data_IF_806256925095
#
_entry.id   IF_806256925095
#
_cell.length_a   1.000
_cell.length_b   1.000
_cell.length_c   1.000
_cell.angle_alpha   90.00
_cell.angle_beta   90.00
_cell.angle_gamma   90.00
#
_symmetry.space_group_name_H-M   'P 1'
#
loop_
_entity.id
_entity.type
_entity.pdbx_description
1 polymer ?
#
# COMPACT_ATOMS: atom_id res chain seq x y z
N UNK A 1 16.73 -12.16 5.11
CA UNK A 1 15.48 -12.00 4.36
C UNK A 1 16.18 -11.34 2.86
N UNK A 2 15.62 -12.16 1.94
CA UNK A 2 16.19 -11.59 0.35
C UNK A 2 15.65 -10.16 0.24
N UNK A 3 16.71 -8.79 0.07
CA UNK A 3 16.43 -7.68 -0.08
C UNK A 3 15.72 -8.11 -1.83
N UNK A 4 14.39 -7.33 -1.38
CA UNK A 4 13.69 -7.29 -3.38
C UNK A 4 14.57 -6.53 -3.96
N UNK A 5 14.67 -6.95 -5.11
CA UNK A 5 15.64 -6.31 -6.71
C UNK A 5 14.11 -5.77 -7.47
N UNK A 6 14.93 -5.14 -8.57
CA UNK A 6 14.28 -4.18 -9.23
C UNK A 6 13.46 -5.27 -10.36
N UNK A 7 13.56 -6.44 -9.97
CA UNK A 7 12.80 -7.63 -11.09
C UNK A 7 11.77 -7.77 -10.11
N UNK A 8 11.74 -7.64 -9.18
CA UNK A 8 10.26 -7.97 -8.64
C UNK A 8 9.50 -7.00 -8.28
N UNK A 9 10.16 -5.76 -8.43
CA UNK A 9 8.80 -4.80 -8.22
C UNK A 9 8.19 -4.27 -10.03
N UNK A 10 9.37 -4.44 -11.01
CA UNK A 10 8.60 -4.55 -12.25
C UNK A 10 7.42 -6.15 -11.98
N UNK A 11 7.73 -7.16 -11.84
CA UNK A 11 6.88 -8.43 -11.46
C UNK A 11 5.80 -8.08 -10.62
N UNK A 12 5.51 -7.19 -9.95
CA UNK A 12 4.49 -6.87 -9.16
C UNK A 12 4.24 -5.68 -9.38
N UNK A 13 4.27 -5.13 -10.38
CA UNK A 13 3.65 -3.66 -11.29
C UNK A 13 2.79 -5.02 -12.07
N UNK A 14 3.60 -5.38 -12.93
CA UNK A 14 2.82 -5.91 -14.33
C UNK A 14 1.76 -7.35 -13.40
N UNK A 15 1.93 -7.63 -12.77
CA UNK A 15 0.28 -8.54 -11.32
C UNK A 15 -0.36 -8.02 -11.28
N UNK A 16 -0.19 -5.87 -10.77
CA UNK A 16 -1.15 -5.54 -9.99
C UNK A 16 -1.72 -4.82 -11.16
N UNK A 17 -1.19 -4.23 -12.22
CA UNK A 17 -1.60 -2.61 -12.39
C UNK A 17 -1.39 -3.03 -13.94
N UNK A 18 -0.45 -3.31 -14.79
CA UNK A 18 -0.42 -3.61 -16.25
C UNK A 18 0.97 -4.01 -16.73
N UNK A 19 0.86 -4.05 -17.99
CA UNK A 19 2.07 -4.42 -18.96
C UNK A 19 2.77 -3.24 -18.69
N UNK A 20 4.25 -3.34 -18.49
CA UNK A 20 5.13 -2.09 -18.38
C UNK A 20 5.73 -2.29 -19.78
N UNK A 21 6.16 -0.83 -20.30
CA UNK A 21 7.32 -0.16 -21.14
C UNK A 21 8.31 -0.20 -21.00
N UNK A 22 9.42 -0.52 -21.76
CA UNK A 22 11.16 -0.60 -21.71
C UNK A 22 11.38 1.12 -21.16
N UNK A 23 10.76 1.95 -21.78
CA UNK A 23 10.78 3.69 -21.08
C UNK A 23 10.21 3.07 -19.41
N UNK A 24 9.21 2.90 -18.79
CA UNK A 24 8.14 3.20 -17.51
C UNK A 24 9.17 1.74 -16.67
N UNK A 25 9.79 1.34 -17.13
CA UNK A 25 10.96 0.25 -16.67
C UNK A 25 12.22 1.51 -16.49
N UNK A 26 12.94 2.57 -17.09
CA UNK A 26 14.12 2.47 -17.06
C UNK A 26 13.37 4.14 -16.11
N UNK A 27 12.45 4.71 -16.21
CA UNK A 27 12.08 5.39 -14.59
C UNK A 27 11.84 4.72 -13.83
N UNK A 28 11.01 3.97 -13.39
CA UNK A 28 11.29 3.24 -12.05
C UNK A 28 13.02 2.59 -11.54
N UNK A 29 14.18 2.51 -12.50
CA UNK A 29 15.08 2.35 -12.86
C UNK A 29 15.74 3.80 -12.08
N UNK A 30 15.44 4.70 -12.33
CA UNK A 30 16.12 6.10 -12.51
C UNK A 30 15.63 6.61 -10.62
N UNK A 31 14.38 6.11 -10.59
CA UNK A 31 14.13 6.50 -8.91
C UNK A 31 15.13 5.35 -8.09
N UNK A 32 15.39 4.67 -8.10
CA UNK A 32 16.33 3.48 -7.89
C UNK A 32 18.04 3.82 -7.85
N UNK A 33 18.28 4.65 -8.74
CA UNK A 33 19.76 5.51 -9.12
C UNK A 33 19.22 6.79 -8.16
N UNK A 34 18.45 7.04 -8.13
CA UNK A 34 18.12 8.21 -7.08
C UNK A 34 18.47 8.03 -5.58
N UNK A 35 18.57 6.45 -5.53
CA UNK A 35 18.54 6.11 -4.06
C UNK A 35 17.73 5.32 -3.31
N UNK A 36 16.39 5.92 -3.98
CA UNK A 36 15.20 4.99 -3.26
C UNK A 36 15.05 3.59 -3.29
N UNK A 37 14.75 2.36 -2.55
CA UNK A 37 15.23 1.32 -2.60
C UNK A 37 14.02 0.32 -3.29
N UNK A 38 14.22 -0.43 -4.01
CA UNK A 38 13.00 -1.90 -4.62
C UNK A 38 11.81 -1.74 -3.80
N UNK A 39 12.34 -2.32 -2.40
CA UNK A 39 11.27 -2.24 -1.22
C UNK A 39 9.95 -1.06 -1.59
N UNK A 40 10.75 0.15 -1.29
CA UNK A 40 9.66 1.32 -0.97
C UNK A 40 9.24 1.65 -2.41
N UNK A 41 9.59 1.58 -3.72
CA UNK A 41 9.17 1.78 -5.05
C UNK A 41 8.10 0.78 -5.00
N UNK A 42 8.22 -0.87 -4.73
CA UNK A 42 7.21 -1.52 -4.73
C UNK A 42 5.72 -1.12 -3.78
N UNK A 43 6.16 -0.39 -2.71
CA UNK A 43 5.59 -0.28 -1.34
C UNK A 43 4.35 1.44 -2.44
N UNK A 44 5.31 1.77 -2.90
CA UNK A 44 4.47 2.79 -3.85
C UNK A 44 3.20 2.44 -4.78
N UNK A 45 3.03 1.68 -5.72
CA UNK A 45 2.39 0.65 -6.28
C UNK A 45 1.38 -0.14 -5.35
N UNK A 46 1.95 -0.82 -4.29
CA UNK A 46 0.98 -0.87 -3.36
C UNK A 46 -0.52 -0.16 -2.82
N UNK A 47 0.53 1.12 -2.34
CA UNK A 47 -0.58 2.41 -1.98
C UNK A 47 -1.29 2.75 -3.45
N UNK A 48 -0.64 2.64 -4.68
CA UNK A 48 -1.94 3.22 -5.39
C UNK A 48 -3.22 2.17 -5.70
N UNK A 49 -3.03 0.92 -5.44
CA UNK A 49 -3.87 -0.05 -5.95
C UNK A 49 -4.66 -0.01 -4.39
N UNK A 50 -4.41 0.14 -3.38
CA UNK A 50 -4.81 0.47 -1.80
C UNK A 50 -6.01 1.55 -2.10
N UNK A 51 -5.78 2.72 -3.04
CA UNK A 51 -6.03 4.05 -3.30
C UNK A 51 -7.55 3.62 -4.13
N UNK A 52 -7.30 2.81 -4.91
CA UNK A 52 -8.18 2.39 -6.42
C UNK A 52 -8.71 1.19 -5.28
N UNK A 53 -9.15 0.57 -4.35
CA UNK A 53 -10.04 0.00 -3.80
C UNK A 53 -10.82 0.93 -3.00
N UNK A 54 -9.67 1.91 -2.20
CA UNK A 54 -10.76 3.06 -1.15
C UNK A 54 -12.17 3.57 -2.22
N UNK A 55 -11.49 4.19 -3.26
CA UNK A 55 -12.47 5.01 -4.49
C UNK A 55 -13.59 4.04 -4.77
N UNK A 56 -13.20 2.50 -5.12
CA UNK A 56 -14.23 1.36 -5.57
C UNK A 56 -15.39 1.41 -4.52
N UNK A 57 -15.27 1.17 -3.30
CA UNK A 57 -15.94 1.25 -1.96
C UNK A 57 -16.48 2.41 -1.41
N UNK A 58 -16.09 3.73 -2.43
CA UNK A 58 -17.01 5.10 -2.30
C UNK A 58 -17.76 5.01 -3.71
N UNK A 59 -17.94 4.04 -4.20
CA UNK A 59 -18.18 4.55 -6.20
C UNK A 59 -17.68 4.83 -6.81
N UNK A 60 -16.74 5.25 -6.85
CA UNK A 60 -15.85 5.72 -7.91
C UNK A 60 -15.00 5.02 -8.59
N UNK A 61 -15.05 5.05 -9.84
CA UNK A 61 -13.65 3.71 -10.52
C UNK A 61 -12.78 5.01 -10.73
N UNK A 62 -11.47 4.44 -10.22
CA UNK A 62 -10.32 5.20 -9.93
C UNK A 62 -9.21 4.22 -10.80
N UNK A 63 -8.78 4.34 -12.08
CA UNK A 63 -7.85 3.83 -12.97
C UNK A 63 -6.48 4.24 -12.59
N UNK A 64 -5.30 2.95 -12.50
CA UNK A 64 -4.21 3.69 -11.86
C UNK A 64 -3.74 3.67 -13.21
N UNK A 65 -2.86 4.80 -13.02
CA UNK A 65 -1.82 4.89 -14.30
C UNK A 65 -0.25 4.80 -13.89
N UNK A 66 0.21 4.60 -14.28
CA UNK A 66 1.84 4.71 -14.16
C UNK A 66 2.14 6.15 -13.69
N UNK A 67 1.98 7.19 -14.50
CA UNK A 67 2.22 8.63 -14.05
C UNK A 67 1.30 8.72 -12.50
N UNK A 68 0.31 7.92 -12.31
CA UNK A 68 0.02 8.77 -11.12
C UNK A 68 1.02 7.77 -9.93
N UNK A 69 1.21 6.38 -10.43
CA UNK A 69 2.12 5.90 -9.17
C UNK A 69 3.39 6.39 -9.09
N UNK A 70 3.99 7.04 -10.01
CA UNK A 70 5.31 7.74 -10.48
C UNK A 70 5.14 9.24 -9.58
N UNK A 71 4.14 9.54 -9.72
CA UNK A 71 3.73 10.82 -8.64
C UNK A 71 4.09 10.61 -7.06
N UNK A 72 3.62 9.40 -7.20
CA UNK A 72 3.56 9.01 -5.27
C UNK A 72 5.37 8.59 -4.87
N UNK A 73 6.43 8.06 -6.25
CA UNK A 73 7.29 8.21 -6.19
C UNK A 73 8.01 9.09 -5.95
N UNK A 74 7.81 10.43 -6.80
CA UNK A 74 8.40 11.37 -6.90
C UNK A 74 8.04 12.20 -5.48
N UNK A 75 7.04 12.34 -4.96
CA UNK A 75 6.38 12.72 -3.39
C UNK A 75 7.45 11.99 -2.09
N UNK A 76 7.31 11.15 -2.49
CA UNK A 76 8.50 10.04 -1.55
C UNK A 76 9.76 10.04 -1.56
N UNK A 77 10.71 10.67 -2.81
CA UNK A 77 11.74 11.22 -2.76
C UNK A 77 11.85 12.53 -2.58
N UNK A 78 11.51 13.16 -2.71
CA UNK A 78 11.03 14.42 -2.44
C UNK A 78 11.14 14.90 -0.74
N UNK A 79 10.43 13.54 -0.06
CA UNK A 79 10.25 13.62 1.31
C UNK A 79 11.38 12.48 1.69
N UNK A 80 12.64 12.05 0.77
CA UNK A 80 13.26 11.49 1.53
C UNK A 80 12.98 10.06 2.47
N UNK A 81 11.95 9.69 2.25
CA UNK A 81 11.26 8.49 2.23
C UNK A 81 12.31 7.54 1.17
N UNK A 82 13.11 7.20 1.47
CA UNK A 82 14.06 6.09 0.31
C UNK A 82 14.10 5.13 0.65
N UNK A 83 14.18 4.84 2.21
CA UNK A 83 14.76 3.17 2.64
C UNK A 83 13.71 3.07 3.77
N UNK A 84 13.59 1.43 3.90
CA UNK A 84 12.34 0.76 4.10
C UNK A 84 11.96 0.95 5.75
N UNK A 85 12.94 1.54 6.31
CA UNK A 85 13.13 2.13 7.98
C UNK A 85 12.57 3.41 7.89
N UNK A 86 12.38 4.25 7.11
CA UNK A 86 12.14 5.57 6.59
C UNK A 86 10.64 5.60 6.44
N UNK A 87 10.58 4.48 4.96
CA UNK A 87 9.05 4.65 4.89
C UNK A 87 7.85 3.79 5.94
N UNK A 88 9.00 2.61 6.97
CA UNK A 88 7.74 1.97 8.03
C UNK A 88 7.66 3.16 8.99
N UNK A 89 8.51 4.13 9.14
CA UNK A 89 8.50 5.24 10.07
C UNK A 89 7.04 6.24 9.74
N UNK A 90 7.53 6.20 8.28
CA UNK A 90 6.27 7.95 7.96
C UNK A 90 4.97 7.21 7.44
N UNK A 91 4.91 5.50 7.37
CA UNK A 91 3.96 4.79 7.33
C UNK A 91 3.11 4.65 9.03
N UNK A 92 3.73 4.14 9.41
CA UNK A 92 3.28 3.99 10.97
C UNK A 92 2.75 5.14 11.39
N UNK A 93 3.50 6.35 11.22
CA UNK A 93 3.26 7.67 11.53
C UNK A 93 1.60 8.60 11.31
N UNK A 94 1.76 7.88 9.62
CA UNK A 94 0.36 7.65 8.75
C UNK A 94 -1.06 7.38 9.60
N UNK A 95 -0.80 6.11 10.08
CA UNK A 95 -2.05 5.25 10.13
C UNK A 95 -2.41 5.47 11.42
N UNK A 96 -1.33 6.30 12.69
CA UNK A 96 -1.51 6.39 13.89
C UNK A 96 -2.31 8.06 13.98
N UNK A 97 -2.35 9.11 13.20
CA UNK A 97 -3.12 9.86 12.77
C UNK A 97 -4.11 9.55 12.28
N UNK A 98 -4.60 8.41 11.91
CA UNK A 98 -6.08 7.88 11.23
C UNK A 98 -6.61 6.94 11.95
N UNK A 99 -5.67 6.79 13.22
CA UNK A 99 -6.63 5.97 14.96
C UNK A 99 -7.05 7.17 15.24
N UNK A 100 -6.51 8.61 15.33
CA UNK A 100 -6.72 10.00 16.26
C UNK A 100 -8.72 10.42 15.70
N UNK A 101 -8.93 10.65 14.76
CA UNK A 101 -9.83 11.31 13.89
C UNK A 101 -11.12 10.39 13.70
N UNK A 102 -10.93 8.92 13.74
CA UNK A 102 -11.88 8.13 14.30
C UNK A 102 -12.26 7.50 15.33
N UNK A 103 -13.69 7.86 16.09
CA UNK A 103 -13.74 7.68 17.31
C UNK A 103 -13.90 5.93 17.13
N UNK A 104 -12.91 5.75 18.74
CA UNK A 104 -13.59 4.15 19.54
C UNK A 104 -13.37 2.56 18.79
N UNK A 105 -12.06 2.18 18.22
CA UNK A 105 -11.57 0.86 18.24
C UNK A 105 -10.50 1.27 19.01
N UNK A 106 -10.84 0.38 20.40
CA UNK A 106 -9.83 -0.33 21.27
C UNK A 106 -8.56 -1.27 20.22
N UNK A 107 -8.00 -0.41 20.18
CA UNK A 107 -6.80 -1.23 19.95
C UNK A 107 -5.48 -0.77 21.12
N UNK A 108 -6.07 -1.44 22.47
CA UNK A 108 -5.04 -1.54 23.84
C UNK A 108 -3.51 -2.00 23.22
N UNK A 109 -2.77 -1.06 23.63
CA UNK A 109 -1.25 -1.48 24.12
C UNK A 109 -1.60 -2.45 24.39
N UNK A 110 -0.53 -3.73 23.41
CA UNK A 110 0.45 -4.75 24.13
C UNK A 110 1.19 -5.29 22.93
N UNK A 111 2.42 -5.14 23.43
CA UNK A 111 3.73 -5.31 22.93
C UNK A 111 3.31 -7.25 22.91
N UNK A 112 3.45 -8.18 21.82
CA UNK A 112 3.44 -9.44 21.57
C UNK A 112 3.85 -10.29 19.79
N UNK A 113 4.53 -10.27 19.85
CA UNK A 113 5.36 -10.85 18.54
C UNK A 113 4.62 -11.96 18.27
N UNK A 114 4.21 -11.70 16.94
CA UNK A 114 3.16 -12.13 15.88
C UNK A 114 4.22 -13.77 15.83
N UNK A 115 3.10 -14.57 16.37
CA UNK A 115 3.36 -16.36 15.54
C UNK A 115 2.84 -17.01 14.90
N UNK A 116 3.64 -17.97 14.31
CA UNK A 116 2.89 -18.53 13.07
C UNK A 116 1.37 -18.89 12.55
N UNK A 117 0.63 -19.08 13.35
CA UNK A 117 -1.13 -19.64 14.27
C UNK A 117 -1.72 -18.18 13.36
N UNK A 118 -0.89 -17.23 13.42
CA UNK A 118 -1.89 -15.82 13.21
C UNK A 118 -1.93 -15.67 11.56
N UNK A 119 -1.84 -16.95 10.66
CA UNK A 119 -1.48 -17.22 9.34
C UNK A 119 -3.01 -18.38 8.77
N UNK A 120 -3.51 -19.05 10.00
CA UNK A 120 -4.48 -19.95 9.54
C UNK A 120 -5.89 -19.01 9.55
N UNK A 121 -6.41 -18.66 7.99
CA UNK A 121 -7.85 -18.37 7.65
C UNK A 121 -9.13 -18.84 8.67
N UNK A 122 -9.44 -18.22 9.45
CA UNK A 122 -10.40 -18.65 9.33
C UNK A 122 -11.40 -17.87 8.95
N UNK A 123 -12.79 -18.35 8.09
CA UNK A 123 -13.98 -17.27 7.63
C UNK A 123 -14.44 -16.66 7.97
N UNK A 124 -14.79 -15.47 8.08
CA UNK A 124 -15.52 -14.08 8.68
C UNK A 124 -16.94 -14.77 8.48
N UNK A 125 -17.82 -15.33 9.20
CA UNK A 125 -19.35 -15.21 9.44
C UNK A 125 -19.56 -13.64 9.30
N UNK A 126 -20.23 -13.29 7.74
CA UNK A 126 -21.02 -11.87 8.01
C UNK A 126 -22.02 -11.74 8.66
N UNK A 127 -22.29 -10.91 10.10
CA UNK A 127 -23.16 -10.45 10.21
C UNK A 127 -23.99 -9.18 9.58
N UNK A 128 -25.09 -9.30 9.26
CA UNK A 128 -26.07 -8.77 8.33
C UNK A 128 -26.95 -7.75 8.70
N UNK A 129 -26.42 -7.54 10.06
CA UNK A 129 -27.59 -6.25 10.82
C UNK A 129 -27.56 -5.20 11.07
N UNK A 130 -26.02 -4.55 9.92
CA UNK A 130 -25.97 -3.40 9.37
C UNK A 130 -26.87 -2.94 8.31
N UNK A 131 -27.43 -3.58 7.42
CA UNK A 131 -28.28 -3.19 6.20
C UNK A 131 -29.91 -2.89 6.27
N UNK A 132 -30.43 -2.35 7.92
CA UNK A 132 -31.24 -2.18 7.79
C UNK A 132 -32.05 -1.16 6.54
N UNK A 133 -31.79 -0.88 5.72
CA UNK A 133 -32.77 -0.34 4.31
C UNK A 133 -32.94 -1.54 2.89
N UNK A 134 -33.36 -2.27 3.46
CA UNK A 134 -33.83 -3.32 2.90
C UNK A 134 -35.40 -3.90 3.13
N UNK A 135 -36.43 -2.45 3.89
CA UNK A 135 -37.81 -3.12 3.58
C UNK A 135 -38.15 -1.22 3.47
N UNK A 136 -38.85 -1.02 2.10
CA UNK A 136 -40.19 -0.91 1.91
C UNK A 136 -39.69 -0.65 0.69
#
# INVERSE_FOLDING_TARGET
>A
MEEPSMEDVFTLYQQKVALLSSAQKEKLCMAYDEGMSPFVIGCAILRAKQEQRRSRMQGKEKRISFNYIYRIIEDWLNHGITTEDRFLAYWSAMNEEKGAEGGNVNYAKTKKKVSREDFTYTAPKQDRSLFSFLDE
#
